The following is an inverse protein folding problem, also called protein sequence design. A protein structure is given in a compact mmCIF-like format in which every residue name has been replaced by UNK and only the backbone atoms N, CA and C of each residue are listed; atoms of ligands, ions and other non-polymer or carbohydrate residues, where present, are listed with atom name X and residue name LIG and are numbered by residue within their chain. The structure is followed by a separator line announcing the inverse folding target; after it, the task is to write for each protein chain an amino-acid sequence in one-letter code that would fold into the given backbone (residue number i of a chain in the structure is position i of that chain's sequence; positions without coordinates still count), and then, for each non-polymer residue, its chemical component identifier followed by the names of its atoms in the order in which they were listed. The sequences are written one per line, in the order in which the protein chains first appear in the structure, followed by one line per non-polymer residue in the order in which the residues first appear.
data_IF_435838925041
#
_entry.id   IF_435838925041
#
_cell.length_a   1.000
_cell.length_b   1.000
_cell.length_c   1.000
_cell.angle_alpha   90.00
_cell.angle_beta   90.00
_cell.angle_gamma   90.00
#
_symmetry.space_group_name_H-M   'P 1'
#
loop_
_entity.id
_entity.type
_entity.pdbx_description
1 polymer ?
#
# COMPACT_ATOMS: atom_id res chain seq x y z
N UNK A 1 -5.30 14.60 -3.16
CA UNK A 1 -5.08 15.35 -4.22
C UNK A 1 -3.62 14.88 -4.91
N UNK A 2 -3.18 14.05 -6.35
CA UNK A 2 -2.32 13.68 -7.14
C UNK A 2 -1.31 14.83 -6.82
N UNK A 3 -0.01 14.28 -6.40
CA UNK A 3 1.26 15.03 -6.14
C UNK A 3 2.46 14.19 -7.19
N UNK A 4 3.37 14.91 -7.71
CA UNK A 4 4.32 14.63 -8.69
C UNK A 4 5.65 13.97 -7.52
N UNK A 5 6.87 13.74 -8.54
CA UNK A 5 8.00 13.25 -7.64
C UNK A 5 8.52 14.29 -6.93
N UNK A 6 8.63 15.55 -7.48
CA UNK A 6 9.11 16.26 -7.00
C UNK A 6 8.50 17.00 -5.78
N UNK A 7 7.60 17.01 -5.45
CA UNK A 7 6.69 17.40 -4.34
C UNK A 7 6.82 16.63 -3.20
N UNK A 8 6.58 15.32 -3.54
CA UNK A 8 6.62 14.36 -2.33
C UNK A 8 8.65 13.77 -1.77
N UNK A 9 9.25 13.84 -2.91
CA UNK A 9 10.47 13.06 -2.72
C UNK A 9 11.26 13.29 -1.26
N UNK A 10 11.63 14.34 -1.07
CA UNK A 10 11.82 14.51 0.75
C UNK A 10 11.39 13.64 1.34
N UNK A 11 9.38 13.92 1.43
CA UNK A 11 8.89 12.93 2.59
C UNK A 11 8.80 11.64 2.27
N UNK A 12 9.55 11.09 1.04
CA UNK A 12 9.49 9.35 0.47
C UNK A 12 10.71 9.50 1.48
N UNK A 13 11.70 10.09 1.06
CA UNK A 13 12.58 10.08 1.76
C UNK A 13 13.04 9.82 3.25
N UNK A 14 12.49 10.84 4.44
CA UNK A 14 12.38 10.96 5.42
C UNK A 14 11.21 9.63 5.68
N UNK A 15 10.41 9.22 4.71
CA UNK A 15 9.66 7.60 5.41
C UNK A 15 10.79 6.51 5.32
N UNK A 16 11.45 6.15 3.96
CA UNK A 16 12.50 5.68 3.59
C UNK A 16 13.46 5.70 5.12
N UNK A 17 14.06 6.75 5.60
CA UNK A 17 15.02 6.78 6.65
C UNK A 17 14.17 6.25 7.87
N UNK A 18 13.18 6.20 7.93
CA UNK A 18 12.34 6.10 9.49
C UNK A 18 12.33 4.50 9.41
N UNK A 19 11.81 3.72 8.10
CA UNK A 19 11.96 2.46 8.15
C UNK A 19 13.19 1.60 8.06
N UNK A 20 14.50 2.35 7.98
CA UNK A 20 15.14 1.76 7.89
C UNK A 20 16.09 2.05 9.57
N UNK A 21 15.74 2.80 10.57
CA UNK A 21 15.89 3.37 11.66
C UNK A 21 14.73 2.14 12.55
N UNK A 22 13.94 1.72 11.92
CA UNK A 22 13.33 0.51 12.55
C UNK A 22 13.24 -1.15 12.45
N UNK A 23 13.64 -0.82 11.41
CA UNK A 23 14.23 -2.66 11.18
C UNK A 23 15.80 -2.53 10.98
N UNK A 24 16.21 -2.01 11.18
CA UNK A 24 17.92 -1.98 10.59
C UNK A 24 18.09 -1.58 9.83
N UNK A 25 19.78 -1.39 9.77
CA UNK A 25 20.38 -1.09 8.55
C UNK A 25 20.35 -2.47 7.49
N UNK A 26 20.56 -3.59 8.12
CA UNK A 26 20.42 -4.85 7.67
C UNK A 26 19.57 -5.42 7.43
N UNK A 27 18.60 -4.63 6.74
CA UNK A 27 17.01 -4.56 6.04
C UNK A 27 16.94 -4.58 4.86
N UNK A 28 17.37 -4.13 4.53
CA UNK A 28 17.30 -3.54 2.85
C UNK A 28 19.24 -3.78 2.67
N UNK A 29 19.22 -5.14 1.82
CA UNK A 29 20.97 -5.56 0.85
C UNK A 29 21.15 -5.36 -0.15
N UNK A 30 19.78 -5.13 -1.15
CA UNK A 30 19.83 -4.92 -2.33
C UNK A 30 19.06 -4.02 -3.06
N UNK A 31 20.09 -3.50 -4.18
CA UNK A 31 18.86 -2.38 -5.21
C UNK A 31 18.59 -3.44 -6.39
N UNK A 32 17.66 -3.02 -7.27
CA UNK A 32 17.38 -3.09 -8.79
C UNK A 32 18.08 -2.15 -9.25
N UNK A 33 18.95 -2.32 -10.19
CA UNK A 33 19.61 -1.19 -10.92
C UNK A 33 18.24 -0.80 -12.07
N UNK A 34 18.94 -0.13 -13.79
CA UNK A 34 18.28 -0.50 -14.53
C UNK A 34 17.46 -1.09 -15.30
N UNK A 35 18.76 -2.05 -15.39
CA UNK A 35 18.49 -3.73 -16.24
C UNK A 35 17.48 -4.21 -15.32
N UNK A 36 16.88 -3.67 -13.73
CA UNK A 36 16.62 -4.74 -12.78
C UNK A 36 17.32 -5.97 -12.96
N UNK A 37 18.27 -5.64 -12.67
CA UNK A 37 19.12 -6.64 -11.69
C UNK A 37 19.19 -6.67 -10.26
N UNK A 38 19.56 -7.09 -9.35
CA UNK A 38 19.68 -7.06 -8.11
C UNK A 38 21.36 -7.14 -7.63
N UNK A 39 21.46 -5.52 -7.08
CA UNK A 39 22.76 -5.25 -6.87
C UNK A 39 23.14 -5.02 -5.53
N UNK A 40 24.08 -5.46 -5.12
CA UNK A 40 24.67 -5.01 -3.14
C UNK A 40 24.17 -3.90 -2.91
N UNK A 41 23.38 -3.21 -1.88
CA UNK A 41 23.26 -2.15 -1.42
C UNK A 41 24.36 -1.64 -0.50
N UNK A 42 25.61 -1.49 -0.98
CA UNK A 42 26.59 -0.61 -0.18
C UNK A 42 26.54 0.93 -0.37
N UNK A 43 27.59 1.31 0.08
CA UNK A 43 27.68 3.17 0.07
C UNK A 43 27.71 3.49 -1.57
N UNK A 44 28.14 2.90 -2.21
CA UNK A 44 27.71 3.07 -3.88
C UNK A 44 26.69 3.15 -4.29
N UNK A 45 25.87 1.95 -3.87
CA UNK A 45 24.15 2.02 -3.83
C UNK A 45 23.62 2.80 -3.12
N UNK A 46 23.87 3.42 -2.52
CA UNK A 46 23.03 4.27 -1.29
C UNK A 46 23.49 5.66 -2.00
N UNK A 47 24.51 5.79 -2.90
CA UNK A 47 25.24 7.35 -3.69
C UNK A 47 23.58 6.95 -4.39
N UNK A 48 24.15 6.16 -5.45
CA UNK A 48 22.53 5.82 -7.06
C UNK A 48 21.33 5.98 -6.20
N UNK A 49 20.97 5.48 -5.11
CA UNK A 49 19.82 5.91 -4.33
C UNK A 49 19.52 6.93 -4.31
N UNK A 50 20.48 7.81 -3.30
CA UNK A 50 19.99 9.31 -3.23
C UNK A 50 20.20 10.06 -3.76
N UNK A 51 21.31 9.76 -5.44
CA UNK A 51 20.79 10.81 -6.72
C UNK A 51 19.73 10.20 -7.22
N UNK A 52 19.17 9.21 -7.71
CA UNK A 52 17.93 9.02 -8.19
C UNK A 52 16.72 9.74 -7.57
N UNK A 53 16.88 9.54 -5.94
CA UNK A 53 16.05 10.57 -4.91
C UNK A 53 15.95 12.17 -5.64
N UNK A 54 17.00 12.84 -5.90
CA UNK A 54 17.24 14.10 -6.47
C UNK A 54 16.55 14.19 -7.94
N UNK A 55 16.46 13.52 -8.58
CA UNK A 55 16.18 13.77 -10.07
C UNK A 55 14.67 14.21 -10.42
N UNK A 56 14.70 15.75 -10.71
CA UNK A 56 13.49 16.71 -10.76
C UNK A 56 12.53 15.49 -11.45
N UNK A 57 12.43 14.75 -12.37
CA UNK A 57 10.78 14.20 -13.35
C UNK A 57 10.93 13.15 -11.95
N UNK A 58 11.31 11.92 -12.00
CA UNK A 58 10.73 10.68 -11.45
C UNK A 58 12.38 10.01 -10.84
N UNK A 59 11.78 8.82 -10.20
CA UNK A 59 12.19 7.91 -9.20
C UNK A 59 11.89 6.47 -9.33
N UNK A 60 12.39 5.69 -9.73
CA UNK A 60 12.09 3.72 -9.46
C UNK A 60 13.15 3.45 -8.91
N UNK A 61 12.53 2.98 -7.72
CA UNK A 61 13.57 2.57 -6.88
C UNK A 61 13.11 1.25 -6.14
N UNK A 62 13.55 0.27 -6.20
CA UNK A 62 13.40 -1.21 -5.58
C UNK A 62 14.49 -1.31 -4.55
N UNK A 63 14.11 -1.63 -3.21
CA UNK A 63 15.27 -2.23 -2.47
C UNK A 63 14.58 -3.38 -1.75
N UNK A 64 15.24 -4.17 -1.23
CA UNK A 64 15.02 -5.78 -1.14
C UNK A 64 16.06 -6.47 0.16
N UNK A 65 15.91 -7.26 1.36
CA UNK A 65 16.71 -8.14 2.21
C UNK A 65 17.23 -9.28 0.55
N UNK A 66 18.62 -9.68 1.14
CA UNK A 66 18.89 -10.81 0.94
C UNK A 66 19.11 -12.00 0.97
N UNK A 67 17.69 -12.30 1.88
CA UNK A 67 17.05 -13.84 2.68
C UNK A 67 16.96 -14.52 1.72
N UNK A 68 17.51 -15.52 1.97
CA UNK A 68 16.94 -17.30 1.60
C UNK A 68 15.75 -17.22 0.71
N UNK A 69 15.34 -17.35 -0.02
CA UNK A 69 13.97 -17.54 -0.55
C UNK A 69 12.53 -16.75 -0.49
N UNK A 70 12.75 -15.59 0.20
CA UNK A 70 11.57 -15.16 0.98
C UNK A 70 12.57 -13.19 1.24
N UNK A 71 12.13 -12.53 0.40
CA UNK A 71 12.79 -11.19 0.29
C UNK A 71 11.74 -10.35 1.25
N UNK A 72 12.11 -10.18 2.71
CA UNK A 72 11.15 -10.54 4.09
C UNK A 72 11.06 -9.15 4.63
N UNK A 73 12.07 -7.75 3.60
CA UNK A 73 11.56 -6.70 3.89
C UNK A 73 12.11 -6.10 2.25
N UNK A 74 11.23 -5.22 1.96
CA UNK A 74 10.99 -4.36 0.70
C UNK A 74 10.89 -3.07 0.76
N UNK A 75 11.43 -2.19 -0.07
CA UNK A 75 10.74 -0.88 -0.24
C UNK A 75 10.65 -0.79 -1.42
N UNK A 76 9.64 0.13 -2.04
CA UNK A 76 9.75 0.23 -3.29
C UNK A 76 8.76 1.68 -3.87
N UNK A 77 9.18 2.12 -4.46
CA UNK A 77 9.00 3.89 -4.59
C UNK A 77 8.64 4.23 -6.28
N UNK A 78 7.60 4.53 -6.93
CA UNK A 78 7.57 4.76 -8.11
C UNK A 78 7.06 6.45 -8.00
N UNK A 79 7.95 7.05 -8.09
CA UNK A 79 7.76 8.89 -8.61
C UNK A 79 7.78 9.05 -9.35
N UNK A 80 6.38 9.68 -9.82
CA UNK A 80 6.57 10.05 -10.82
C UNK A 80 6.54 11.79 -11.20
N UNK A 81 6.34 12.41 -13.15
CA UNK A 81 6.14 13.47 -13.49
C UNK A 81 4.84 13.33 -13.80
N UNK A 82 3.93 13.82 -13.34
CA UNK A 82 2.50 13.72 -13.36
C UNK A 82 2.02 14.77 -14.49
N UNK A 83 2.87 15.71 -14.65
CA UNK A 83 2.38 16.83 -15.55
C UNK A 83 3.05 16.46 -16.75
N UNK A 84 4.17 16.00 -16.86
CA UNK A 84 5.11 14.93 -17.96
C UNK A 84 3.92 14.68 -19.59
N UNK A 85 4.34 14.85 -20.64
CA UNK A 85 3.18 14.53 -21.47
C UNK A 85 2.33 13.19 -21.72
N UNK A 86 3.77 12.05 -21.19
CA UNK A 86 2.86 10.53 -20.97
C UNK A 86 2.30 10.62 -20.11
N UNK A 87 2.19 11.48 -18.91
CA UNK A 87 1.13 11.45 -17.60
C UNK A 87 -0.18 12.21 -17.66
N UNK A 88 0.20 13.39 -18.39
CA UNK A 88 -0.54 14.70 -18.51
C UNK A 88 -2.28 14.21 -18.48
N UNK A 89 -2.45 13.62 -19.39
CA UNK A 89 -4.05 13.37 -19.65
C UNK A 89 -4.62 11.70 -19.16
N UNK A 90 -3.62 10.88 -18.50
CA UNK A 90 -3.73 10.14 -17.39
C UNK A 90 -4.32 9.98 -16.18
N UNK A 91 -5.52 10.63 -15.89
CA UNK A 91 -5.98 10.90 -14.28
C UNK A 91 -5.84 9.62 -13.23
N UNK A 92 -5.75 8.73 -13.60
CA UNK A 92 -5.43 7.15 -13.13
C UNK A 92 -3.76 7.39 -12.33
N UNK A 93 -3.15 8.04 -12.98
CA UNK A 93 -1.54 7.72 -12.31
C UNK A 93 -1.37 8.81 -11.23
N UNK A 94 -0.63 8.00 -10.39
CA UNK A 94 0.04 9.16 -9.11
C UNK A 94 1.40 8.12 -9.00
N UNK A 95 2.53 9.20 -7.89
CA UNK A 95 3.08 8.55 -7.11
C UNK A 95 3.04 7.77 -6.09
N UNK A 96 3.46 6.52 -6.36
CA UNK A 96 3.31 5.60 -5.07
C UNK A 96 4.33 5.22 -4.26
N UNK A 97 4.72 4.81 -2.81
CA UNK A 97 5.49 4.55 -2.09
C UNK A 97 5.09 2.92 -1.11
N UNK A 98 5.66 1.87 -0.95
CA UNK A 98 5.65 0.66 0.01
C UNK A 98 6.59 0.08 0.37
N UNK A 99 6.27 -0.35 1.73
CA UNK A 99 7.04 -0.83 3.05
C UNK A 99 6.55 -2.42 2.90
N UNK A 100 7.74 -2.90 3.16
CA UNK A 100 7.23 -4.57 3.36
C UNK A 100 8.01 -5.11 4.33
N UNK A 101 7.13 -5.65 4.97
CA UNK A 101 8.02 -6.31 6.85
C UNK A 101 7.36 -7.73 6.82
N UNK A 102 8.17 -8.52 6.80
CA UNK A 102 8.33 -10.14 7.73
C UNK A 102 7.13 -9.95 8.52
N UNK A 103 6.15 -10.72 8.66
CA UNK A 103 5.23 -11.39 9.73
C UNK A 103 5.92 -11.21 11.36
N UNK A 104 7.23 -12.14 10.97
CA UNK A 104 7.95 -12.14 12.06
C UNK A 104 8.09 -10.68 12.93
N UNK A 105 8.34 -9.73 11.87
CA UNK A 105 8.73 -9.01 12.66
C UNK A 105 7.30 -8.26 13.70
N UNK A 106 5.60 -8.56 12.85
CA UNK A 106 4.71 -8.23 13.47
C UNK A 106 4.57 -9.28 14.66
N UNK A 107 5.07 -9.96 14.99
CA UNK A 107 4.77 -11.44 15.85
C UNK A 107 5.84 -10.88 17.24
N UNK A 108 7.13 -10.54 16.40
CA UNK A 108 8.17 -10.04 17.69
C UNK A 108 7.86 -8.67 18.57
N UNK A 109 7.13 -7.58 17.60
CA UNK A 109 6.93 -6.79 18.14
C UNK A 109 5.25 -6.24 18.58
N UNK A 110 4.85 -7.00 18.20
CA UNK A 110 2.99 -6.72 18.24
C UNK A 110 2.50 -5.71 17.48
N UNK A 111 1.41 -5.44 17.38
CA UNK A 111 0.67 -4.94 15.99
C UNK A 111 0.89 -3.49 16.53
N UNK A 112 0.69 -3.06 17.82
CA UNK A 112 1.02 -1.78 18.66
C UNK A 112 2.06 -0.69 17.95
N UNK A 113 3.13 -1.66 17.55
CA UNK A 113 4.47 -1.38 17.10
C UNK A 113 4.34 -0.82 15.38
N UNK A 114 3.36 -1.73 14.86
CA UNK A 114 3.54 -2.09 13.48
C UNK A 114 2.86 -0.97 12.90
N UNK A 115 1.41 -0.76 14.21
CA UNK A 115 0.71 0.27 13.67
C UNK A 115 1.38 1.94 13.92
N UNK A 116 2.21 1.93 14.70
CA UNK A 116 3.00 2.82 15.14
C UNK A 116 3.35 3.51 13.86
N UNK A 117 4.82 2.27 13.70
CA UNK A 117 5.84 2.65 12.39
C UNK A 117 4.46 3.08 11.21
N UNK A 118 3.76 2.31 10.87
CA UNK A 118 2.46 2.58 9.93
C UNK A 118 2.69 4.29 9.76
N UNK A 119 1.87 4.63 10.84
CA UNK A 119 1.08 6.18 11.00
C UNK A 119 2.63 7.18 11.41
N UNK A 120 4.19 6.81 11.28
CA UNK A 120 5.31 7.29 11.39
C UNK A 120 5.85 7.57 9.45
N UNK A 121 5.35 6.34 9.23
CA UNK A 121 5.96 6.41 7.83
C UNK A 121 4.87 7.28 6.30
N UNK A 122 3.37 7.50 7.18
CA UNK A 122 2.23 8.19 6.38
C UNK A 122 2.25 9.79 6.74
N UNK A 123 2.98 9.99 7.64
CA UNK A 123 3.04 11.50 8.28
C UNK A 123 3.41 12.23 7.56
N UNK A 124 4.74 12.32 6.76
CA UNK A 124 5.47 13.00 6.12
C UNK A 124 4.82 12.97 4.48
N UNK A 125 3.91 12.17 4.07
CA UNK A 125 3.15 11.65 2.75
C UNK A 125 2.49 12.30 2.78
N UNK A 126 2.51 12.95 1.33
CA UNK A 126 0.59 13.78 1.16
C UNK A 126 -0.46 13.23 0.57
N UNK A 127 -0.67 12.04 0.68
CA UNK A 127 -1.22 10.82 0.41
C UNK A 127 -3.03 10.89 0.44
N UNK A 128 -3.53 10.94 -0.84
CA UNK A 128 -5.02 10.77 -1.21
C UNK A 128 -5.31 9.40 -0.48
N UNK A 129 -4.62 8.68 -0.63
CA UNK A 129 -5.23 6.99 -0.02
C UNK A 129 -3.68 6.13 0.32
N UNK A 130 -4.07 5.28 1.30
CA UNK A 130 -2.97 4.48 1.77
C UNK A 130 -3.49 3.24 2.23
N UNK A 131 -2.42 2.25 2.74
CA UNK A 131 -3.28 1.32 3.25
C UNK A 131 -2.37 0.40 4.18
N UNK A 132 -2.20 -1.04 4.89
CA UNK A 132 -1.43 -1.74 5.75
C UNK A 132 -2.51 -2.44 6.22
N UNK A 133 -1.37 -3.78 6.06
CA UNK A 133 -2.07 -5.25 6.42
C UNK A 133 -1.59 -6.35 6.43
N UNK A 134 -1.81 -7.53 6.16
CA UNK A 134 -1.34 -8.64 5.37
C UNK A 134 -1.59 -8.71 4.34
N UNK A 135 -0.59 -9.38 3.51
CA UNK A 135 -0.66 -9.24 2.02
C UNK A 135 0.54 -10.92 1.77
N UNK A 136 -0.36 -11.49 0.38
CA UNK A 136 0.35 -12.69 0.18
C UNK A 136 2.71 -12.10 0.07
N UNK A 137 3.22 -12.89 0.28
CA UNK A 137 4.38 -12.52 -0.28
C UNK A 137 4.64 -13.16 -1.15
N UNK A 138 4.52 -11.85 -2.67
CA UNK A 138 4.70 -12.21 -3.64
C UNK A 138 5.13 -10.83 -5.04
N UNK A 139 6.65 -11.05 -5.54
CA UNK A 139 7.18 -9.90 -6.04
C UNK A 139 6.60 -9.48 -7.61
N UNK A 140 5.61 -9.96 -7.89
CA UNK A 140 5.16 -9.92 -9.07
C UNK A 140 3.88 -10.34 -9.56
N UNK A 141 3.04 -9.90 -9.82
CA UNK A 141 1.69 -9.85 -10.73
C UNK A 141 1.55 -11.56 -11.19
N UNK A 142 2.62 -11.71 -11.71
CA UNK A 142 2.33 -13.38 -12.78
C UNK A 142 2.88 -14.04 -10.76
N UNK A 143 3.20 -14.18 -10.27
CA UNK A 143 4.04 -15.08 -9.26
C UNK A 143 2.89 -14.75 -8.36
N UNK A 144 1.72 -14.11 -7.96
CA UNK A 144 0.46 -13.74 -7.70
C UNK A 144 -0.55 -15.10 -8.06
N UNK A 145 -0.15 -14.84 -9.37
CA UNK A 145 -1.28 -15.79 -10.52
C UNK A 145 -0.77 -17.09 -10.53
N UNK A 146 0.66 -17.72 -9.74
CA UNK A 146 0.79 -19.34 -10.09
C UNK A 146 0.54 -19.99 -8.69
N UNK A 147 0.85 -21.31 -8.25
CA UNK A 147 0.65 -21.97 -7.33
C UNK A 147 -0.82 -21.64 -6.49
N UNK A 148 -1.25 -21.70 -5.31
CA UNK A 148 -2.24 -21.86 -4.59
C UNK A 148 -3.23 -20.54 -4.43
N UNK A 149 -2.07 -19.18 -4.13
CA UNK A 149 -2.42 -17.61 -4.18
C UNK A 149 -3.92 -17.27 -4.68
N UNK A 150 -4.47 -17.71 -6.11
CA UNK A 150 -5.58 -17.55 -6.42
C UNK A 150 -7.20 -18.25 -5.81
N UNK A 151 -6.65 -19.45 -5.32
CA UNK A 151 -7.83 -19.99 -4.67
C UNK A 151 -7.79 -19.26 -2.74
N UNK A 152 -6.46 -19.26 -2.69
CA UNK A 152 -6.44 -18.91 -0.68
C UNK A 152 -6.88 -17.64 -0.80
N UNK A 153 -6.48 -16.34 -1.77
CA UNK A 153 -7.05 -14.91 -1.84
C UNK A 153 -8.76 -15.28 -1.53
N UNK A 154 -9.41 -15.94 -1.99
CA UNK A 154 -11.34 -15.89 -1.52
C UNK A 154 -11.19 -16.55 -0.66
N UNK A 155 -9.96 -17.11 0.05
CA UNK A 155 -10.57 -18.29 1.37
C UNK A 155 -10.11 -16.64 2.73
N UNK A 156 -9.10 -15.89 2.41
CA UNK A 156 -8.65 -15.41 3.08
C UNK A 156 -8.76 -13.73 2.41
N UNK A 157 -9.78 -12.90 2.90
CA UNK A 157 -10.35 -12.11 2.01
C UNK A 157 -9.64 -10.69 2.71
N UNK A 158 -8.90 -10.72 3.71
CA UNK A 158 -8.37 -10.06 4.38
C UNK A 158 -6.55 -9.98 3.93
N UNK A 159 -6.28 -10.68 3.30
CA UNK A 159 -4.74 -10.35 2.68
C UNK A 159 -4.85 -9.93 1.28
N UNK A 160 -3.93 -8.88 0.94
CA UNK A 160 -3.83 -8.08 0.22
C UNK A 160 -2.97 -8.82 -0.87
N UNK A 161 -3.34 -8.54 -2.00
CA UNK A 161 -2.43 -8.59 -3.43
C UNK A 161 -2.09 -7.73 -4.22
N UNK A 162 -0.70 -7.49 -3.98
CA UNK A 162 -0.43 -6.26 -4.17
C UNK A 162 0.35 -6.40 -5.84
N UNK A 163 -0.29 -5.62 -6.76
CA UNK A 163 0.79 -5.18 -8.04
C UNK A 163 0.83 -3.74 -7.55
N UNK A 164 1.71 -2.96 -6.83
CA UNK A 164 1.79 -1.49 -6.99
C UNK A 164 1.89 -0.58 -8.32
N UNK A 165 3.03 -1.29 -9.34
CA UNK A 165 3.48 -0.97 -10.65
C UNK A 165 2.49 -0.35 -11.04
N UNK A 166 1.22 -1.51 -11.37
CA UNK A 166 -0.13 -1.41 -12.47
C UNK A 166 -1.13 -0.22 -11.88
N UNK A 167 -1.04 -1.00 -10.27
CA UNK A 167 -2.43 0.04 -9.45
C UNK A 167 -2.11 1.68 -9.69
N UNK A 168 -0.76 1.91 -9.33
CA UNK A 168 0.17 3.39 -8.89
C UNK A 168 -0.66 4.38 -10.87
N UNK A 169 -0.76 3.28 -11.63
CA UNK A 169 -0.64 3.65 -13.10
C UNK A 169 -2.21 4.23 -13.25
N UNK A 170 -3.21 3.85 -12.50
CA UNK A 170 -4.66 3.78 -12.46
C UNK A 170 -5.46 3.88 -11.88
N UNK A 171 -5.06 4.17 -10.21
CA UNK A 171 -5.72 4.04 -9.06
C UNK A 171 -6.31 5.78 -8.74
N UNK A 172 -5.81 6.79 -9.34
CA UNK A 172 -6.31 7.76 -9.14
C UNK A 172 -6.17 8.67 -7.74
N UNK A 173 -7.30 8.94 -7.62
CA UNK A 173 -7.65 9.23 -5.85
C UNK A 173 -8.71 8.11 -5.62
N UNK A 174 -8.45 7.07 -6.23
CA UNK A 174 -9.75 5.93 -5.28
C UNK A 174 -9.37 5.24 -4.24
N UNK A 175 -9.80 4.25 -3.51
CA UNK A 175 -9.14 3.66 -2.79
C UNK A 175 -9.53 2.18 -3.07
N UNK A 176 -8.69 0.87 -2.75
CA UNK A 176 -8.36 -0.26 -3.16
C UNK A 176 -9.93 -0.92 -2.43
N UNK A 177 -9.76 -0.39 -1.33
CA UNK A 177 -10.51 -1.44 -0.34
C UNK A 177 -10.15 -1.20 0.90
N UNK A 178 -10.93 -1.92 2.07
CA UNK A 178 -10.52 -1.74 3.34
C UNK A 178 -9.54 -2.79 3.80
N UNK A 179 -8.92 -2.01 4.34
CA UNK A 179 -7.52 -2.68 5.09
C UNK A 179 -7.41 -2.52 6.12
N UNK A 180 -6.38 -3.58 7.34
CA UNK A 180 -6.53 -3.50 8.65
C UNK A 180 -6.35 -1.78 9.21
N UNK A 181 -5.42 -1.31 8.54
CA UNK A 181 -5.25 0.23 8.61
C UNK A 181 -5.52 0.73 7.18
N UNK A 182 -6.47 1.64 7.11
CA UNK A 182 -7.31 2.31 5.90
C UNK A 182 -6.52 3.67 6.05
N UNK A 183 -5.86 4.64 5.05
CA UNK A 183 -5.63 5.90 5.48
C UNK A 183 -6.45 6.45 4.16
N UNK A 184 -6.67 7.82 4.65
CA UNK A 184 -7.80 8.68 3.72
C UNK A 184 -6.94 9.82 3.61
N UNK A 185 -7.19 10.32 3.00
CA UNK A 185 -7.36 12.17 2.55
C UNK A 185 -8.07 12.53 1.17
N UNK A 186 -8.05 13.66 0.95
CA UNK A 186 -8.61 14.77 -0.06
C UNK A 186 -8.28 13.75 -1.11
N UNK A 187 -9.84 13.64 -1.84
CA UNK A 187 -11.13 14.37 -1.16
C UNK A 187 -11.83 13.28 -1.02
N UNK A 188 -11.78 12.01 -0.87
CA UNK A 188 -12.47 10.99 -0.74
C UNK A 188 -12.70 11.20 1.33
N UNK A 189 -11.93 11.87 1.84
CA UNK A 189 -12.00 11.87 3.24
C UNK A 189 -12.94 13.30 3.30
N UNK A 190 -12.80 14.51 2.54
CA UNK A 190 -13.95 15.70 2.36
C UNK A 190 -15.06 15.39 2.48
N UNK A 191 -15.26 14.13 0.99
CA UNK A 191 -16.53 13.99 0.73
C UNK A 191 -17.52 13.16 1.62
N UNK A 192 -16.87 12.64 2.93
CA UNK A 192 -17.20 11.74 3.90
C UNK A 192 -17.74 13.08 5.14
N UNK A 193 -17.16 14.07 5.12
CA UNK A 193 -17.48 15.05 5.93
C UNK A 193 -16.03 15.25 7.16
N UNK A 194 -15.12 14.88 6.16
CA UNK A 194 -13.82 14.81 7.32
C UNK A 194 -14.01 13.74 8.30
N UNK A 195 -13.04 13.46 9.23
CA UNK A 195 -12.92 12.25 10.16
C UNK A 195 -14.30 12.27 11.31
N UNK A 196 -14.83 13.32 11.25
CA UNK A 196 -15.88 13.19 11.64
C UNK A 196 -16.77 12.77 11.31
N UNK A 197 -17.39 13.02 9.95
CA UNK A 197 -18.62 12.23 9.68
C UNK A 197 -18.09 10.79 8.68
N UNK A 198 -16.70 10.74 8.94
CA UNK A 198 -15.88 8.88 8.81
C UNK A 198 -16.36 8.50 9.97
N UNK A 199 -16.24 8.80 10.92
CA UNK A 199 -16.63 8.30 12.13
C UNK A 199 -17.89 7.84 12.43
N UNK A 200 -18.98 8.84 12.47
CA UNK A 200 -20.22 8.93 12.25
C UNK A 200 -21.23 7.68 11.39
N UNK A 201 -20.41 7.26 10.09
CA UNK A 201 -20.85 6.27 9.61
C UNK A 201 -20.36 5.02 9.83
N UNK A 202 -19.31 5.03 10.92
CA UNK A 202 -19.01 3.48 11.39
C UNK A 202 -19.33 2.93 12.61
N UNK A 203 -19.80 1.88 13.11
CA UNK A 203 -20.25 1.48 13.94
C UNK A 203 -19.74 0.31 14.65
N UNK A 204 -19.02 -0.09 13.91
CA UNK A 204 -18.14 -1.64 14.81
C UNK A 204 -17.51 -1.17 15.62
N UNK A 205 -17.56 -1.67 16.75
CA UNK A 205 -16.88 -1.42 18.17
C UNK A 205 -15.64 -1.30 18.40
N UNK A 206 -14.63 -2.29 17.23
CA UNK A 206 -13.11 -1.99 17.33
C UNK A 206 -12.61 -1.07 16.19
N UNK A 207 -13.52 -0.61 15.53
CA UNK A 207 -12.90 0.37 14.66
C UNK A 207 -12.76 1.55 15.05
N UNK A 208 -11.36 1.99 14.94
CA UNK A 208 -11.74 3.38 15.05
C UNK A 208 -10.88 4.28 14.75
N UNK A 209 -10.89 5.58 14.20
CA UNK A 209 -10.87 6.80 13.39
C UNK A 209 -9.75 7.72 14.19
N UNK A 210 -8.81 7.78 13.59
CA UNK A 210 -7.86 8.52 13.70
C UNK A 210 -7.65 9.71 13.23
N UNK A 211 -7.54 10.94 13.45
CA UNK A 211 -6.62 12.11 12.37
C UNK A 211 -5.58 12.57 12.21
N UNK A 212 -5.18 12.67 11.47
CA UNK A 212 -3.80 13.23 10.69
C UNK A 212 -3.98 14.65 10.27
N UNK A 213 -2.91 15.52 10.39
CA UNK A 213 -2.81 16.40 10.35
C UNK A 213 -2.62 16.42 8.61
N UNK A 214 -2.90 17.79 8.03
CA UNK A 214 -3.50 17.93 6.31
C UNK A 214 -4.57 17.44 6.35
N UNK A 215 -5.49 17.83 7.06
CA UNK A 215 -6.91 16.78 6.42
C UNK A 215 -6.67 15.57 5.93
N UNK A 216 -5.83 14.34 6.75
CA UNK A 216 -5.89 13.01 6.99
C UNK A 216 -6.44 12.49 7.88
N UNK A 217 -7.04 11.20 7.96
CA UNK A 217 -7.14 10.84 8.80
C UNK A 217 -7.29 8.86 8.27
N UNK A 218 -7.18 8.05 9.73
CA UNK A 218 -6.41 6.12 9.67
C UNK A 218 -7.51 5.62 10.12
N UNK A 219 -8.32 4.66 9.79
CA UNK A 219 -9.23 4.23 10.17
C UNK A 219 -8.77 2.56 10.87
N UNK A 220 -8.55 2.20 11.94
CA UNK A 220 -8.52 1.19 12.08
C UNK A 220 -9.08 -0.16 12.55
N UNK A 221 -8.99 -1.41 12.18
CA UNK A 221 -9.99 -2.08 12.06
C UNK A 221 -9.54 -3.23 12.82
N UNK A 222 -9.76 -2.71 13.66
CA UNK A 222 -9.35 -3.82 15.33
C UNK A 222 -7.34 -3.49 15.60
N UNK A 223 -7.69 -4.69 17.12
CA UNK A 223 -5.64 -3.78 17.04
C UNK A 223 -5.01 -5.01 16.48
N UNK A 224 -5.57 -6.14 15.95
CA UNK A 224 -4.26 -6.91 15.17
C UNK A 224 -5.10 -6.73 13.58
N UNK A 225 -3.91 -6.79 12.67
CA UNK A 225 -4.64 -7.34 11.40
C UNK A 225 -5.02 -8.78 10.76
N UNK A 226 -6.31 -9.02 10.84
CA UNK A 226 -6.68 -10.26 10.34
C UNK A 226 -6.78 -10.54 8.96
N UNK A 227 -6.62 -11.93 8.36
CA UNK A 227 -6.57 -12.14 7.25
C UNK A 227 -8.18 -12.47 6.93
N UNK A 228 -8.72 -12.94 7.89
CA UNK A 228 -10.40 -14.03 7.51
C UNK A 228 -10.01 -15.10 7.40
N UNK A 229 -10.98 -16.17 7.30
CA UNK A 229 -11.11 -17.22 6.89
C UNK A 229 -12.95 -17.81 6.75
N UNK A 230 -12.63 -17.50 4.86
CA UNK A 230 -14.35 -17.48 4.81
C UNK A 230 -14.64 -19.26 4.37
N UNK A 231 -13.98 -20.10 5.25
CA UNK A 231 -14.17 -21.73 5.04
C UNK A 231 -14.54 -21.93 6.91
N UNK A 232 -14.30 -21.03 7.67
CA UNK A 232 -14.34 -21.13 9.12
C UNK A 232 -15.38 -19.89 9.54
N UNK A 233 -16.01 -19.31 8.77
CA UNK A 233 -17.24 -18.50 8.99
C UNK A 233 -16.43 -16.86 8.96
N UNK A 234 -15.15 -16.89 9.69
CA UNK A 234 -14.32 -15.64 9.77
C UNK A 234 -14.81 -14.36 8.29
N UNK A 235 -15.72 -13.82 8.57
CA UNK A 235 -16.10 -12.98 7.31
C UNK A 235 -15.74 -11.50 7.60
N UNK A 236 -14.87 -11.09 8.69
CA UNK A 236 -14.06 -9.41 8.83
C UNK A 236 -15.80 -8.30 8.82
N UNK A 237 -16.63 -8.53 9.50
CA UNK A 237 -17.44 -7.53 9.84
C UNK A 237 -16.90 -5.87 9.86
N UNK A 238 -15.90 -5.63 10.76
CA UNK A 238 -15.61 -4.15 10.42
C UNK A 238 -14.78 -4.18 9.01
N UNK A 239 -14.09 -4.94 8.41
CA UNK A 239 -13.78 -4.68 6.76
C UNK A 239 -15.07 -4.88 5.90
N UNK A 240 -16.24 -5.32 6.15
CA UNK A 240 -17.61 -5.57 5.52
C UNK A 240 -18.27 -3.69 5.70
N UNK A 241 -17.84 -3.57 6.85
CA UNK A 241 -18.56 -2.28 6.98
C UNK A 241 -17.85 -1.18 6.78
N UNK A 242 -16.34 -0.83 6.68
CA UNK A 242 -16.06 0.11 5.99
C UNK A 242 -15.61 -0.52 4.60
N UNK A 243 -15.64 -1.62 3.96
CA UNK A 243 -16.14 -1.36 2.72
C UNK A 243 -17.61 -0.41 2.10
N UNK A 244 -18.42 -0.77 2.83
CA UNK A 244 -19.77 -0.55 2.28
C UNK A 244 -19.81 1.05 2.31
N UNK A 245 -18.81 1.60 3.16
CA UNK A 245 -18.61 3.48 3.61
C UNK A 245 -18.08 3.76 2.40
N UNK A 246 -17.03 3.01 2.21
CA UNK A 246 -16.29 3.58 0.70
C UNK A 246 -16.67 2.89 -0.50
N UNK A 247 -17.73 2.21 -0.43
CA UNK A 247 -18.34 1.63 -1.59
C UNK A 247 -18.13 2.74 -2.93
N UNK A 248 -18.30 3.78 -3.30
CA UNK A 248 -18.33 5.02 -4.29
C UNK A 248 -17.46 5.43 -4.76
N UNK A 249 -16.23 5.29 -3.69
CA UNK A 249 -14.76 5.69 -3.99
C UNK A 249 -13.78 4.66 -4.70
N UNK A 250 -14.36 2.82 -4.22
CA UNK A 250 -13.68 2.30 -4.55
C UNK A 250 -13.28 1.59 -6.11
N UNK A 251 -11.98 1.39 -5.83
CA UNK A 251 -10.83 1.72 -6.97
C UNK A 251 -11.18 0.13 -7.76
N UNK A 252 -11.38 0.27 -8.94
CA UNK A 252 -12.11 -1.26 -10.19
C UNK A 252 -10.93 -0.98 -11.25
N UNK A 253 -10.40 -2.20 -11.06
CA UNK A 253 -9.13 -2.40 -12.37
C UNK A 253 -9.83 -2.11 -13.83
N UNK A 254 -9.34 -1.36 -14.69
CA UNK A 254 -9.79 -1.05 -15.92
C UNK A 254 -9.47 -2.45 -16.89
N UNK A 255 -10.32 -2.70 -17.71
CA UNK A 255 -10.27 -3.74 -18.57
C UNK A 255 -9.19 -4.38 -19.29
N UNK A 256 -8.03 -3.53 -19.25
CA UNK A 256 -6.92 -3.72 -20.01
C UNK A 256 -5.86 -4.71 -19.07
N UNK A 257 -5.68 -5.86 -20.51
CA UNK A 257 -5.17 -7.14 -19.60
C UNK A 257 -4.81 -7.30 -18.52
N UNK A 258 -6.14 -8.08 -18.47
CA UNK A 258 -6.15 -9.25 -16.74
C UNK A 258 -5.65 -10.61 -17.93
N UNK A 259 -4.86 -11.34 -17.47
CA UNK A 259 -4.44 -12.54 -17.51
C UNK A 259 -5.38 -13.26 -16.75
N UNK A 260 -6.17 -13.00 -15.62
CA UNK A 260 -7.70 -13.46 -15.01
C UNK A 260 -8.90 -13.15 -15.64
N UNK A 261 -10.07 -14.10 -15.68
CA UNK A 261 -11.28 -13.81 -15.61
C UNK A 261 -11.87 -12.75 -15.08
N UNK A 262 -12.34 -11.29 -16.12
CA UNK A 262 -12.94 -10.53 -15.38
C UNK A 262 -13.72 -10.13 -14.06
N UNK A 263 -14.87 -11.59 -14.14
CA UNK A 263 -15.00 -12.23 -12.81
C UNK A 263 -14.69 -12.20 -11.83
N UNK A 264 -13.32 -12.99 -11.83
CA UNK A 264 -12.39 -13.07 -10.67
C UNK A 264 -12.19 -11.90 -9.75
N UNK A 265 -11.57 -10.72 -10.65
CA UNK A 265 -10.90 -9.30 -10.29
C UNK A 265 -12.10 -8.65 -9.50
N UNK A 266 -13.37 -8.62 -10.43
CA UNK A 266 -14.74 -7.67 -9.88
C UNK A 266 -15.06 -8.45 -8.22
N UNK A 267 -14.83 -9.83 -8.35
CA UNK A 267 -15.22 -10.80 -7.10
C UNK A 267 -14.26 -10.24 -6.12
N UNK A 268 -13.28 -10.10 -6.58
CA UNK A 268 -11.72 -9.24 -5.43
C UNK A 268 -11.82 -8.26 -4.88
N UNK A 269 -12.59 -6.92 -5.87
CA UNK A 269 -12.66 -6.17 -5.62
C UNK A 269 -13.69 -5.60 -4.96
N UNK A 270 -14.79 -6.53 -4.83
CA UNK A 270 -15.96 -6.78 -3.62
C UNK A 270 -16.03 -7.42 -2.85
N UNK A 271 -14.91 -8.23 -2.63
CA UNK A 271 -15.11 -8.89 -2.41
C UNK A 271 -15.27 -9.29 -0.18
N UNK A 272 -15.81 -7.66 0.10
CA UNK A 272 -16.26 -7.01 1.42
C UNK A 272 -18.10 -6.94 1.19
N UNK A 273 -17.94 -6.09 0.17
CA UNK A 273 -19.48 -5.99 -0.64
C UNK A 273 -20.41 -7.10 -0.74
N UNK A 274 -19.82 -8.31 -1.38
CA UNK A 274 -20.79 -9.34 -1.72
C UNK A 274 -20.65 -10.51 -0.57
#
# INVERSE_FOLDING_TARGET
MRHSHAEISQGVRRSLETYLRATGPSALTLYADEEGDHQPLDDAGWEIIHDTMQLPRMAMIDLSGAGNDQQSYRFIYRGRFLEGPSLKNKPGAVSAVSFWLPTEFLEEHGPERVRGLAMELASPLPFSTGYAGLSFNSATRLEQMQGDTPKLRFRYPGMEVSDMSWVSLHIGTQVRGPSWLTFLGQPILGELGGAFGLRARLRHPETTVQEMEGDRAVVSLGPWPEAGDTEQGNVLPAYRELARVLEPWLYHEPKLHTVQSMEDTRRWERRFLD
#
